data_IF_948228396844
#
_entry.id   IF_948228396844
#
_cell.length_a   1.000
_cell.length_b   1.000
_cell.length_c   1.000
_cell.angle_alpha   90.00
_cell.angle_beta   90.00
_cell.angle_gamma   90.00
#
_symmetry.space_group_name_H-M   'P 1'
#
loop_
_entity.id
_entity.type
_entity.pdbx_description
1 polymer ?
#
# COMPACT_ATOMS: atom_id res chain seq x y z
N UNK A 1 -14.59 7.78 -27.65
CA UNK A 1 -13.69 8.55 -27.00
C UNK A 1 -13.41 8.12 -25.77
N UNK A 2 -12.26 8.34 -25.03
CA UNK A 2 -11.78 8.04 -23.87
C UNK A 2 -11.71 8.83 -22.29
N UNK A 3 -12.09 8.96 -21.43
CA UNK A 3 -12.03 9.58 -19.95
C UNK A 3 -10.75 9.42 -18.74
N UNK A 4 -10.98 10.25 -18.19
CA UNK A 4 -9.64 10.26 -16.96
C UNK A 4 -10.29 10.30 -15.81
N UNK A 5 -9.80 9.26 -14.90
CA UNK A 5 -10.05 9.52 -13.51
C UNK A 5 -9.27 10.50 -12.91
N UNK A 6 -9.47 11.73 -12.33
CA UNK A 6 -7.98 11.99 -11.63
C UNK A 6 -7.90 11.43 -9.75
N UNK A 7 -6.89 11.15 -9.35
CA UNK A 7 -6.31 10.61 -8.08
C UNK A 7 -5.38 11.22 -7.99
N UNK A 8 -5.59 12.54 -6.80
CA UNK A 8 -5.05 13.14 -5.76
C UNK A 8 -4.55 11.86 -4.65
N UNK A 9 -3.03 12.05 -4.85
CA UNK A 9 -2.03 10.86 -4.08
C UNK A 9 -1.06 11.69 -2.99
N UNK A 10 -1.86 12.38 -1.61
CA UNK A 10 -1.30 12.72 -0.72
C UNK A 10 -1.40 12.41 0.55
N UNK A 11 -0.38 12.40 1.53
CA UNK A 11 -0.56 11.49 2.77
C UNK A 11 1.52 12.01 3.23
N UNK A 12 1.42 11.83 5.09
CA UNK A 12 2.42 12.26 5.59
C UNK A 12 4.11 11.68 4.79
N UNK A 13 3.35 10.30 4.44
CA UNK A 13 4.54 9.01 3.88
C UNK A 13 3.67 8.23 2.68
N UNK A 14 4.63 7.89 1.46
CA UNK A 14 3.96 7.03 0.82
C UNK A 14 5.47 6.01 0.61
N UNK A 15 5.05 5.15 -0.02
CA UNK A 15 5.77 4.16 -0.54
C UNK A 15 5.43 2.79 -2.01
N UNK A 16 6.48 3.54 -3.05
CA UNK A 16 5.47 3.14 -4.12
C UNK A 16 6.84 1.70 -4.39
N UNK A 17 7.03 0.68 -4.25
CA UNK A 17 8.30 -0.28 -4.41
C UNK A 17 8.15 -0.91 -5.61
N UNK A 18 9.40 -1.11 -6.54
CA UNK A 18 9.64 -1.89 -7.70
C UNK A 18 10.63 -2.78 -7.55
N UNK A 19 11.54 -2.66 -6.82
CA UNK A 19 12.46 -3.61 -6.32
C UNK A 19 12.83 -4.50 -5.19
N UNK A 20 11.74 -5.18 -4.42
CA UNK A 20 11.53 -5.35 -3.01
C UNK A 20 12.47 -6.75 -2.55
N UNK A 21 14.04 -6.82 -2.84
CA UNK A 21 15.12 -7.66 -2.63
C UNK A 21 14.97 -7.93 -1.05
N UNK A 22 14.39 -8.61 -0.30
CA UNK A 22 14.14 -9.09 0.94
C UNK A 22 13.90 -8.07 2.16
N UNK A 23 15.43 -7.99 2.81
CA UNK A 23 15.45 -7.00 3.44
C UNK A 23 15.51 -5.61 3.51
N UNK A 24 15.42 -5.26 2.29
CA UNK A 24 15.89 -3.77 1.53
C UNK A 24 14.56 -3.75 0.67
N UNK A 25 13.73 -2.99 1.47
CA UNK A 25 12.22 -2.37 0.66
C UNK A 25 12.50 -0.87 0.34
N UNK A 26 12.73 -0.88 -1.65
CA UNK A 26 12.98 0.12 -2.00
C UNK A 26 11.41 0.80 -1.88
N UNK A 27 11.61 2.18 -2.62
CA UNK A 27 10.39 3.09 -2.90
C UNK A 27 11.12 3.63 -4.54
N UNK A 28 10.06 3.80 -5.35
CA UNK A 28 10.12 4.72 -6.59
C UNK A 28 10.17 6.52 -5.98
N UNK A 29 10.72 7.31 -6.71
CA UNK A 29 9.86 8.65 -6.71
C UNK A 29 8.78 9.47 -6.57
N UNK A 30 8.07 8.05 -7.37
CA UNK A 30 6.53 8.38 -7.90
C UNK A 30 5.79 7.07 -7.29
N UNK A 31 4.66 7.27 -7.38
CA UNK A 31 3.34 6.15 -7.57
C UNK A 31 3.86 4.89 -8.75
N UNK A 32 3.31 3.89 -8.73
CA UNK A 32 3.51 3.20 -9.57
C UNK A 32 2.31 2.61 -9.69
N UNK A 33 2.28 1.83 -11.23
CA UNK A 33 0.69 1.45 -11.89
C UNK A 33 -0.27 0.44 -10.83
N UNK A 34 1.08 -0.90 -10.91
CA UNK A 34 0.74 -1.54 -10.05
C UNK A 34 0.03 -1.49 -8.06
N UNK A 35 0.91 0.31 -8.18
CA UNK A 35 -0.10 0.48 -6.49
C UNK A 35 -1.16 0.57 -6.59
N UNK A 36 -1.30 1.79 -7.62
CA UNK A 36 -2.69 2.62 -7.63
C UNK A 36 -3.66 1.74 -8.25
N UNK A 37 -3.66 0.63 -8.93
CA UNK A 37 -4.27 -0.37 -9.21
C UNK A 37 -4.88 -0.80 -7.87
N UNK A 38 -3.71 -1.48 -7.17
CA UNK A 38 -4.15 -2.10 -5.48
C UNK A 38 -4.54 -1.33 -5.23
N UNK A 39 -4.34 0.02 -5.11
CA UNK A 39 -5.55 0.67 -3.69
C UNK A 39 -7.04 0.80 -4.63
N UNK A 40 -7.24 1.02 -5.72
CA UNK A 40 -8.11 0.88 -6.69
C UNK A 40 -9.07 -0.71 -6.17
N UNK A 41 -8.49 -1.67 -6.83
CA UNK A 41 -8.62 -3.06 -6.45
C UNK A 41 -9.33 -3.13 -4.84
N UNK A 42 -8.43 -2.55 -3.50
CA UNK A 42 -8.59 -2.32 -2.52
C UNK A 42 -10.51 -1.91 -2.37
N UNK A 43 -10.61 -0.59 -2.93
CA UNK A 43 -11.72 0.25 -2.66
C UNK A 43 -12.90 -0.28 -3.73
N UNK A 44 -12.49 -1.08 -4.51
CA UNK A 44 -14.09 -1.85 -4.83
C UNK A 44 -13.93 -3.19 -4.30
N UNK A 45 -13.32 -4.20 -3.73
CA UNK A 45 -13.14 -5.02 -2.78
C UNK A 45 -12.80 -6.03 -3.26
N UNK A 46 -11.95 -5.79 -4.36
CA UNK A 46 -11.53 -7.34 -4.81
C UNK A 46 -10.57 -8.27 -3.96
N UNK A 47 -11.07 -9.54 -3.71
CA UNK A 47 -9.67 -10.31 -3.07
C UNK A 47 -8.42 -10.04 -3.66
N UNK A 48 -7.69 -10.78 -2.94
CA UNK A 48 -6.39 -10.72 -3.71
C UNK A 48 -5.93 -12.50 -4.70
N UNK A 49 -6.80 -12.78 -4.86
CA UNK A 49 -7.10 -14.03 -5.75
C UNK A 49 -7.99 -13.84 -6.68
N UNK A 50 -8.86 -12.67 -6.51
CA UNK A 50 -9.99 -11.94 -7.63
C UNK A 50 -8.86 -11.49 -9.17
N UNK A 51 -9.60 -12.07 -10.39
CA UNK A 51 -9.33 -11.47 -11.25
C UNK A 51 -9.34 -10.01 -11.53
N UNK A 52 -8.25 -9.06 -12.26
CA UNK A 52 -8.26 -7.62 -12.08
C UNK A 52 -9.42 -7.34 -13.44
N UNK A 53 -9.77 -8.15 -14.17
CA UNK A 53 -10.29 -7.62 -15.05
C UNK A 53 -9.68 -6.55 -16.14
N UNK A 54 -10.64 -5.67 -16.17
CA UNK A 54 -10.96 -4.43 -16.60
C UNK A 54 -9.96 -3.01 -16.01
N UNK A 55 -9.85 -3.46 -14.32
CA UNK A 55 -8.40 -2.84 -13.84
C UNK A 55 -7.05 -2.88 -14.81
N UNK A 56 -6.52 -3.96 -15.30
CA UNK A 56 -5.21 -4.33 -16.45
C UNK A 56 -5.50 -3.56 -17.53
N UNK A 57 -6.22 -2.90 -18.13
CA UNK A 57 -6.41 -2.06 -19.15
C UNK A 57 -6.28 -0.53 -18.35
N UNK A 58 -6.72 -0.35 -17.56
CA UNK A 58 -6.50 1.08 -17.34
C UNK A 58 -5.25 1.49 -17.62
N UNK A 59 -5.17 2.68 -18.81
CA UNK A 59 -3.47 3.54 -18.98
C UNK A 59 -3.15 4.47 -18.12
N UNK A 60 -2.11 4.33 -17.62
CA UNK A 60 -1.76 5.00 -16.48
C UNK A 60 -0.93 6.21 -16.62
N UNK A 61 -1.24 7.38 -16.08
CA UNK A 61 -0.06 8.79 -16.06
C UNK A 61 -0.17 9.23 -14.53
N UNK A 62 0.73 10.05 -14.51
CA UNK A 62 1.08 10.49 -12.84
C UNK A 62 2.32 11.53 -12.45
N UNK A 63 1.58 12.59 -12.22
CA UNK A 63 1.86 14.36 -12.12
C UNK A 63 2.71 14.59 -10.70
N UNK A 64 4.17 14.88 -10.30
CA UNK A 64 4.74 15.02 -9.43
C UNK A 64 4.92 16.56 -8.81
N UNK A 65 3.27 17.00 -8.51
CA UNK A 65 3.05 18.34 -8.06
C UNK A 65 4.47 18.18 -6.43
N UNK A 66 4.47 17.71 -5.76
CA UNK A 66 5.41 17.47 -4.65
C UNK A 66 6.12 16.13 -4.90
N UNK A 67 7.00 16.18 -5.10
CA UNK A 67 8.15 15.02 -5.21
C UNK A 67 8.46 14.32 -3.97
N UNK A 68 8.50 14.71 -2.74
CA UNK A 68 9.19 14.50 -1.94
C UNK A 68 10.29 14.01 -1.47
N UNK A 69 10.57 13.76 -0.16
CA UNK A 69 11.79 13.73 0.29
C UNK A 69 12.10 12.18 0.78
N UNK A 70 13.36 11.30 -0.13
CA UNK A 70 13.64 9.84 0.10
C UNK A 70 13.97 9.66 1.76
N UNK A 71 12.89 8.89 2.74
CA UNK A 71 13.52 8.79 4.34
C UNK A 71 13.55 7.01 4.50
N UNK A 72 14.20 6.84 5.37
CA UNK A 72 14.61 5.68 5.36
C UNK A 72 14.56 5.04 6.91
N UNK A 73 13.87 4.05 6.96
CA UNK A 73 13.00 3.74 8.08
C UNK A 73 13.86 2.29 8.74
N UNK A 74 14.53 2.30 9.80
CA UNK A 74 15.21 1.50 10.23
C UNK A 74 13.93 0.38 11.05
N UNK A 75 13.68 -1.16 10.69
CA UNK A 75 12.50 -1.67 11.25
C UNK A 75 12.79 -2.80 11.49
N UNK A 76 12.84 -3.23 12.74
CA UNK A 76 12.90 -4.53 13.05
C UNK A 76 11.75 -5.42 13.88
N UNK A 77 11.76 -6.32 13.48
CA UNK A 77 10.93 -7.50 13.98
C UNK A 77 11.03 -8.32 14.68
N UNK A 78 10.73 -9.83 15.60
CA UNK A 78 10.59 -10.30 16.61
C UNK A 78 11.83 -10.39 17.79
N UNK A 79 12.59 -9.15 17.75
CA UNK A 79 13.41 -9.03 18.64
C UNK A 79 12.62 -8.54 20.16
N UNK A 80 13.26 -9.14 20.74
CA UNK A 80 13.06 -8.45 22.54
C UNK A 80 11.98 -9.67 23.38
N UNK A 81 11.88 -8.76 24.61
CA UNK A 81 10.50 -10.12 25.92
C UNK A 81 9.51 -9.15 25.91
N UNK A 82 8.61 -9.77 25.47
CA UNK A 82 7.33 -9.60 25.28
C UNK A 82 6.52 -9.63 26.45
N UNK A 83 5.24 -9.39 27.34
CA UNK A 83 4.11 -9.92 28.14
C UNK A 83 3.47 -10.69 27.22
N UNK A 84 3.27 -12.13 27.92
CA UNK A 84 2.39 -12.98 27.43
C UNK A 84 0.83 -12.44 26.97
N UNK A 85 0.39 -12.38 26.10
CA UNK A 85 -1.02 -11.90 25.80
C UNK A 85 -2.06 -13.00 25.35
N UNK A 86 -3.55 -12.84 25.77
CA UNK A 86 -4.45 -13.51 25.92
C UNK A 86 -4.09 -14.57 24.36
N UNK A 87 -4.08 -14.18 23.40
CA UNK A 87 -3.95 -14.89 21.85
C UNK A 87 -3.12 -15.35 21.81
N UNK A 88 -1.58 -15.26 22.67
CA UNK A 88 -0.60 -16.58 22.79
C UNK A 88 -0.72 -17.96 23.85
N UNK A 89 -2.16 -17.69 24.48
CA UNK A 89 -1.94 -18.73 24.78
C UNK A 89 -3.66 -19.49 24.51
N UNK A 90 -4.50 -18.39 24.09
CA UNK A 90 -5.66 -19.36 22.94
C UNK A 90 -4.78 -19.95 21.63
N UNK A 91 -3.45 -19.48 21.04
CA UNK A 91 -3.21 -20.22 20.13
C UNK A 91 -1.93 -21.37 20.47
N UNK A 92 -1.52 -21.80 21.80
CA UNK A 92 -0.90 -22.52 22.42
C UNK A 92 -1.38 -22.79 23.67
N UNK A 93 -1.34 -24.05 23.75
CA UNK A 93 -2.20 -24.57 24.57
C UNK A 93 -0.93 -25.13 25.33
N UNK A 94 0.39 -25.37 25.15
CA UNK A 94 1.39 -25.65 26.02
C UNK A 94 1.52 -24.13 27.29
N UNK A 95 1.21 -23.16 25.99
CA UNK A 95 1.73 -21.66 26.81
C UNK A 95 0.69 -21.37 27.96
N UNK A 96 -0.50 -21.79 27.44
CA UNK A 96 -1.72 -22.26 28.26
C UNK A 96 -1.28 -22.65 29.63
N UNK A 97 -1.59 -23.95 29.92
CA UNK A 97 -0.95 -25.16 30.81
C UNK A 97 0.47 -24.23 31.49
N UNK A 98 1.33 -23.81 30.70
CA UNK A 98 2.55 -23.44 31.24
C UNK A 98 2.43 -22.03 32.17
N UNK A 99 1.69 -20.61 31.84
CA UNK A 99 0.84 -20.01 32.47
C UNK A 99 -0.43 -19.88 34.00
N UNK A 100 -1.03 -21.33 33.61
CA UNK A 100 -1.80 -21.82 34.83
C UNK A 100 -0.87 -22.23 35.96
N UNK A 101 -0.01 -23.07 35.46
CA UNK A 101 0.93 -23.46 37.16
C UNK A 101 1.38 -22.59 37.57
N UNK A 102 1.53 -21.66 36.82
CA UNK A 102 2.28 -20.34 37.47
C UNK A 102 1.08 -19.10 38.07
N UNK A 103 0.05 -18.75 37.54
CA UNK A 103 -0.79 -18.67 38.26
C UNK A 103 -1.40 -19.36 39.50
N UNK A 104 -1.37 -20.24 39.29
CA UNK A 104 -1.72 -21.13 40.78
C UNK A 104 -0.57 -21.13 41.97
N UNK A 105 0.74 -20.77 41.86
CA UNK A 105 1.19 -20.19 42.84
C UNK A 105 1.80 -18.58 43.11
N UNK A 106 1.13 -18.08 42.24
CA UNK A 106 1.46 -16.77 42.53
C UNK A 106 0.76 -15.75 43.68
N UNK A 107 1.34 -15.51 44.64
CA UNK A 107 1.15 -14.47 45.54
C UNK A 107 1.89 -13.06 45.40
N UNK A 108 0.70 -11.87 45.80
CA UNK A 108 1.20 -10.69 45.81
C UNK A 108 0.17 -9.59 45.43
N UNK A 109 0.88 -8.54 45.01
CA UNK A 109 -0.05 -7.44 44.74
C UNK A 109 -0.60 -7.41 43.46
N UNK A 110 0.34 -7.80 42.21
CA UNK A 110 0.15 -8.34 41.36
C UNK A 110 -0.76 -9.31 40.89
N UNK A 111 -1.52 -9.91 41.43
CA UNK A 111 -2.01 -11.05 41.61
C UNK A 111 -2.73 -11.05 39.68
N UNK A 112 -2.72 -12.34 38.93
CA UNK A 112 -3.26 -12.61 37.94
C UNK A 112 -2.95 -11.34 36.59
N UNK A 113 -1.75 -11.02 36.99
CA UNK A 113 -1.00 -10.40 35.99
C UNK A 113 -0.12 -10.97 34.84
N UNK A 114 -0.49 -11.70 33.69
CA UNK A 114 0.31 -12.11 33.04
C UNK A 114 1.71 -11.26 32.29
N UNK A 115 1.87 -10.35 32.82
CA UNK A 115 2.67 -9.54 32.85
C UNK A 115 4.15 -9.87 33.31
N UNK A 116 4.02 -10.32 34.38
CA UNK A 116 5.42 -10.62 34.58
C UNK A 116 5.63 -12.60 33.94
N UNK A 117 4.63 -13.29 32.90
CA UNK A 117 5.20 -13.69 31.98
C UNK A 117 5.51 -13.76 30.86
N UNK A 118 6.53 -13.40 30.73
CA UNK A 118 7.14 -12.68 29.56
C UNK A 118 7.97 -14.11 28.43
N UNK A 119 7.36 -13.75 26.94
CA UNK A 119 7.88 -14.40 25.76
C UNK A 119 8.99 -13.71 25.02
N UNK A 120 10.15 -14.16 25.12
CA UNK A 120 11.29 -14.41 24.57
C UNK A 120 11.03 -14.38 23.29
N UNK A 121 12.16 -13.33 22.76
CA UNK A 121 11.86 -13.64 21.14
C UNK A 121 10.46 -13.30 20.16
N UNK A 122 9.73 -12.91 20.75
CA UNK A 122 7.97 -12.96 20.10
C UNK A 122 7.58 -11.75 20.09
N UNK A 123 7.71 -11.18 18.93
CA UNK A 123 6.45 -9.89 18.16
C UNK A 123 6.44 -9.93 16.72
N UNK A 124 5.20 -10.71 17.00
CA UNK A 124 4.10 -11.25 15.26
C UNK A 124 2.98 -11.70 16.14
N UNK A 125 2.34 -11.87 15.13
CA UNK A 125 1.02 -12.95 14.93
C UNK A 125 1.54 -14.35 14.89
N UNK A 126 0.64 -15.26 15.79
CA UNK A 126 0.82 -16.62 15.30
C UNK A 126 0.91 -16.60 14.13
N UNK A 127 1.58 -18.04 13.52
CA UNK A 127 1.74 -18.36 12.30
C UNK A 127 0.95 -19.78 12.05
N UNK A 128 0.75 -20.37 11.44
CA UNK A 128 0.95 -22.01 10.62
C UNK A 128 0.06 -22.73 12.06
N UNK A 129 -1.04 -21.99 12.40
CA UNK A 129 -2.10 -22.22 13.92
C UNK A 129 -3.14 -23.71 13.51
N UNK A 130 -2.62 -24.52 13.58
CA UNK A 130 -3.68 -26.06 13.27
C UNK A 130 -3.54 -26.62 14.27
N UNK A 131 -4.59 -27.69 14.76
CA UNK A 131 -4.77 -28.38 15.31
C UNK A 131 -3.31 -29.61 15.75
N UNK A 132 -2.75 -29.63 17.27
CA UNK A 132 -1.81 -30.32 17.27
C UNK A 132 -2.55 -32.04 17.52
N UNK A 133 -1.82 -32.56 16.50
CA UNK A 133 -2.07 -33.95 16.22
C UNK A 133 -2.55 -34.97 17.52
N UNK A 134 -2.35 -34.52 18.91
CA UNK A 134 -2.09 -35.32 20.10
C UNK A 134 -2.81 -34.85 20.49
N UNK A 135 -3.66 -33.62 20.65
CA UNK A 135 -4.42 -32.73 21.77
C UNK A 135 -5.70 -32.14 20.97
N UNK A 136 -5.67 -32.39 19.83
CA UNK A 136 -6.23 -31.87 18.94
C UNK A 136 -6.77 -30.14 19.17
N UNK A 137 -6.37 -29.35 20.26
CA UNK A 137 -6.12 -28.01 20.58
C UNK A 137 -5.25 -27.49 19.55
N UNK A 138 -5.80 -26.06 19.00
CA UNK A 138 -4.67 -24.92 18.30
C UNK A 138 -3.11 -25.20 18.62
N UNK A 139 -2.14 -25.16 18.08
CA UNK A 139 -1.03 -25.08 18.13
C UNK A 139 -0.73 -24.57 17.18
N UNK A 140 0.23 -23.02 17.31
CA UNK A 140 1.11 -22.31 16.50
C UNK A 140 2.47 -22.89 16.06
N UNK A 141 2.40 -23.25 15.09
CA UNK A 141 3.77 -24.20 14.26
C UNK A 141 5.17 -23.66 14.70
N UNK A 142 4.39 -22.41 14.90
CA UNK A 142 6.19 -21.43 14.81
C UNK A 142 6.31 -20.00 16.04
N UNK A 143 7.10 -20.94 17.10
CA UNK A 143 6.86 -19.75 18.22
C UNK A 143 8.22 -19.36 18.98
N UNK A 144 9.23 -18.96 18.03
CA UNK A 144 10.24 -17.97 18.03
C UNK A 144 10.40 -17.59 16.74
N UNK A 145 10.27 -15.70 17.09
CA UNK A 145 11.25 -15.19 16.21
C UNK A 145 12.44 -14.75 16.23
N UNK A 146 13.45 -14.98 15.27
CA UNK A 146 15.08 -14.41 15.74
C UNK A 146 14.77 -12.74 15.26
N UNK A 147 15.32 -11.90 15.49
CA UNK A 147 15.14 -10.58 14.87
C UNK A 147 15.21 -10.53 13.42
N UNK A 148 14.93 -9.94 12.93
CA UNK A 148 14.44 -9.55 11.47
C UNK A 148 14.95 -7.81 11.19
N UNK A 149 15.50 -7.79 10.59
CA UNK A 149 16.01 -6.26 10.22
C UNK A 149 15.74 -6.05 9.35
N UNK A 150 15.08 -5.13 8.55
CA UNK A 150 14.59 -4.63 7.35
C UNK A 150 14.74 -2.99 7.02
N UNK A 151 15.33 -2.62 6.39
CA UNK A 151 15.26 -1.02 5.72
C UNK A 151 14.58 -1.01 4.75
N UNK A 152 13.38 0.02 4.96
CA UNK A 152 12.53 1.14 4.34
C UNK A 152 12.35 1.62 3.86
N UNK A 153 12.19 1.91 2.79
CA UNK A 153 12.47 3.29 2.25
C UNK A 153 10.83 4.01 1.86
N UNK A 154 10.61 5.35 2.15
CA UNK A 154 9.45 5.99 1.74
C UNK A 154 9.94 7.24 1.38
N UNK A 155 8.70 7.72 0.74
CA UNK A 155 8.34 9.09 0.08
C UNK A 155 7.89 10.29 1.59
N UNK A 156 8.47 11.34 2.04
CA UNK A 156 8.30 11.98 3.20
C UNK A 156 7.60 13.45 2.37
N UNK A 157 6.76 14.08 2.69
CA UNK A 157 5.62 14.84 1.92
C UNK A 157 6.04 15.36 0.43
N UNK A 158 5.12 14.04 0.43
CA UNK A 158 5.08 13.96 -1.55
C UNK A 158 3.48 14.14 -1.93
N UNK A 159 3.24 14.35 -2.61
CA UNK A 159 1.80 14.97 -3.10
C UNK A 159 2.09 14.54 -5.00
N UNK A 160 1.05 13.47 -5.66
CA UNK A 160 1.04 13.58 -6.70
C UNK A 160 -0.38 13.52 -7.00
N UNK A 161 -0.70 14.00 -8.04
CA UNK A 161 -2.27 13.51 -9.13
C UNK A 161 -1.54 12.17 -10.13
N UNK A 162 -2.50 11.54 -10.22
CA UNK A 162 -2.41 10.09 -11.08
C UNK A 162 -3.88 10.58 -11.80
N UNK A 163 -3.84 9.74 -12.89
CA UNK A 163 -4.60 9.80 -14.02
C UNK A 163 -4.58 7.78 -14.79
N UNK A 164 -6.19 7.99 -14.18
CA UNK A 164 -6.30 6.69 -15.04
C UNK A 164 -6.93 6.67 -16.38
N UNK A 165 -7.20 5.92 -17.35
CA UNK A 165 -7.24 6.62 -18.34
C UNK A 165 -8.38 5.28 -18.72
N UNK A 166 -9.32 5.23 -19.15
CA UNK A 166 -10.30 3.98 -20.06
C UNK A 166 -11.50 4.93 -20.59
N UNK A 167 -11.80 3.52 -21.95
CA UNK A 167 -12.55 4.48 -22.76
C UNK A 167 -14.17 3.90 -22.01
N UNK A 168 -14.37 2.83 -20.93
CA UNK A 168 -15.39 2.69 -19.90
C UNK A 168 -15.46 3.70 -18.86
N UNK A 169 -16.65 4.88 -19.00
CA UNK A 169 -17.02 6.35 -18.30
C UNK A 169 -17.35 5.39 -16.60
N UNK A 170 -18.29 4.12 -17.27
CA UNK A 170 -18.75 3.85 -15.93
C UNK A 170 -18.13 3.21 -14.89
N UNK A 171 -17.12 2.70 -15.78
CA UNK A 171 -15.99 1.83 -14.72
C UNK A 171 -14.78 3.33 -13.83
N UNK A 172 -15.01 4.22 -14.48
CA UNK A 172 -14.23 5.28 -14.23
C UNK A 172 -14.90 6.26 -13.19
N UNK A 173 -16.34 5.95 -13.16
CA UNK A 173 -17.39 6.67 -12.29
C UNK A 173 -17.30 5.75 -10.77
N UNK A 174 -17.50 4.09 -11.57
CA UNK A 174 -17.78 3.35 -10.44
C UNK A 174 -16.20 3.26 -9.36
N UNK A 175 -15.34 3.82 -9.64
CA UNK A 175 -13.82 4.01 -9.11
C UNK A 175 -13.98 5.05 -8.50
N UNK A 176 -14.25 6.06 -9.46
CA UNK A 176 -14.04 7.13 -7.78
C UNK A 176 -15.05 7.34 -6.88
N UNK A 177 -16.45 6.68 -7.00
CA UNK A 177 -17.10 6.55 -5.83
C UNK A 177 -16.74 5.58 -5.10
N UNK A 178 -15.86 4.62 -5.22
CA UNK A 178 -15.12 3.51 -4.51
C UNK A 178 -13.96 4.05 -3.92
N UNK A 179 -13.18 5.14 -4.34
CA UNK A 179 -12.23 5.46 -3.72
C UNK A 179 -12.44 6.39 -2.21
N UNK A 180 -14.02 6.90 -2.00
CA UNK A 180 -14.59 8.25 -1.27
C UNK A 180 -14.92 7.27 -0.47
N UNK A 181 -15.74 6.01 -1.03
CA UNK A 181 -16.34 4.98 0.04
C UNK A 181 -15.51 3.37 -0.33
N UNK A 182 -14.92 3.21 0.07
CA UNK A 182 -14.07 2.12 0.20
C UNK A 182 -14.65 0.50 0.93
N UNK A 183 -14.70 0.08 -0.07
CA UNK A 183 -14.53 -1.42 0.96
C UNK A 183 -13.68 -2.00 1.86
N UNK A 184 -12.69 -1.63 1.43
CA UNK A 184 -11.49 -1.67 2.59
C UNK A 184 -10.46 -0.80 3.14
N UNK A 185 -9.82 -0.63 3.89
CA UNK A 185 -9.18 0.63 4.11
C UNK A 185 -7.97 0.80 3.11
N UNK A 186 -7.44 2.09 2.62
CA UNK A 186 -7.43 2.78 1.62
C UNK A 186 -5.44 2.87 2.21
N UNK A 187 -4.33 3.24 1.12
CA UNK A 187 -3.16 2.90 1.84
C UNK A 187 -2.18 3.25 0.68
N UNK A 188 -1.81 4.87 0.98
CA UNK A 188 -0.28 5.19 -0.31
C UNK A 188 0.63 3.83 -0.20
N UNK A 189 0.33 2.87 -1.02
CA UNK A 189 1.33 1.60 -0.78
C UNK A 189 1.73 0.70 0.29
N UNK A 190 1.98 0.91 1.37
CA UNK A 190 1.97 0.45 2.49
C UNK A 190 1.02 0.67 3.61
N UNK A 191 0.67 -0.07 4.72
CA UNK A 191 -0.59 0.03 5.77
C UNK A 191 -0.05 1.29 6.32
N UNK A 192 1.03 1.31 6.65
CA UNK A 192 1.42 2.62 7.88
C UNK A 192 1.43 4.31 6.66
N UNK A 193 1.08 4.05 5.58
CA UNK A 193 0.79 5.19 4.69
C UNK A 193 -0.47 5.93 4.39
N UNK A 194 -1.51 6.32 5.59
CA UNK A 194 -2.92 6.58 4.85
C UNK A 194 -2.83 7.70 3.88
N UNK A 195 -3.88 8.16 3.23
CA UNK A 195 -3.93 8.85 1.91
C UNK A 195 -4.60 10.06 3.51
N UNK A 196 -4.55 11.40 2.92
CA UNK A 196 -4.95 12.56 3.55
C UNK A 196 -5.88 13.41 2.46
N UNK A 197 -7.38 13.86 3.11
CA UNK A 197 -8.26 14.58 2.70
C UNK A 197 -8.93 13.06 0.90
N UNK A 198 -9.72 14.21 0.51
CA UNK A 198 -10.25 13.38 -1.01
C UNK A 198 -9.15 12.63 -1.76
N UNK A 199 -9.48 11.55 -2.01
CA UNK A 199 -8.34 10.78 -3.39
C UNK A 199 -8.74 11.26 -4.93
N UNK A 200 -10.55 11.15 -5.17
CA UNK A 200 -11.34 11.43 -6.33
C UNK A 200 -11.04 12.62 -7.10
N UNK A 201 -10.61 13.12 -7.85
CA UNK A 201 -10.30 14.16 -8.84
C UNK A 201 -11.73 14.49 -9.81
N UNK A 202 -12.62 13.67 -9.85
CA UNK A 202 -13.52 13.40 -10.53
C UNK A 202 -12.94 13.07 -12.55
N UNK A 203 -14.30 12.35 -12.71
CA UNK A 203 -13.93 11.85 -14.40
C UNK A 203 -14.31 12.80 -15.51
N UNK A 204 -12.90 13.03 -16.25
CA UNK A 204 -13.09 14.22 -17.06
C UNK A 204 -12.75 13.54 -18.72
N UNK A 205 -13.50 13.75 -19.62
CA UNK A 205 -13.61 13.55 -20.98
C UNK A 205 -12.17 14.13 -21.39
N UNK A 206 -11.41 13.33 -22.62
CA UNK A 206 -10.08 13.63 -22.72
C UNK A 206 -9.32 12.34 -22.36
N UNK A 207 -7.77 12.55 -23.09
CA UNK A 207 -6.57 12.22 -23.03
C UNK A 207 -5.86 12.30 -21.10
N UNK A 208 -5.28 11.34 -20.65
CA UNK A 208 -4.18 11.24 -19.55
C UNK A 208 -3.21 12.63 -19.86
N UNK A 209 -2.73 13.06 -20.68
CA UNK A 209 -1.92 14.33 -21.35
C UNK A 209 -2.44 15.28 -21.13
N UNK A 210 -3.90 15.69 -22.06
CA UNK A 210 -4.23 16.72 -21.97
C UNK A 210 -5.09 16.91 -20.58
N UNK A 211 -5.67 16.05 -19.70
CA UNK A 211 -6.07 16.41 -18.17
C UNK A 211 -5.52 16.92 -17.59
N UNK A 212 -3.64 15.92 -17.23
CA UNK A 212 -3.26 16.20 -16.90
C UNK A 212 -2.25 17.64 -16.60
N UNK A 213 -2.17 18.28 -17.97
CA UNK A 213 -2.42 20.03 -18.33
C UNK A 213 -3.34 20.23 -17.64
N UNK A 214 -4.72 20.02 -18.26
CA UNK A 214 -5.66 21.25 -17.45
C UNK A 214 -5.81 20.86 -16.42
N UNK A 215 -5.85 20.09 -15.54
CA UNK A 215 -5.84 20.01 -14.13
C UNK A 215 -4.77 21.49 -13.08
N UNK A 216 -5.24 22.49 -12.58
CA UNK A 216 -4.16 22.81 -11.62
C UNK A 216 -3.61 22.23 -10.37
N UNK A 217 -2.31 22.62 -10.48
CA UNK A 217 -1.46 22.35 -9.36
C UNK A 217 -2.19 21.90 -7.88
N UNK A 218 -1.35 20.87 -6.89
CA UNK A 218 -1.91 20.68 -5.83
C UNK A 218 -1.15 21.74 -4.71
N UNK A 219 -2.05 21.96 -3.85
CA UNK A 219 -1.69 23.31 -2.78
C UNK A 219 0.03 23.14 -2.29
N UNK A 220 0.65 23.92 -2.22
CA UNK A 220 2.00 23.75 -2.54
C UNK A 220 2.52 23.19 -2.76
N UNK A 221 2.63 23.05 -4.33
CA UNK A 221 3.14 22.29 -5.46
C UNK A 221 4.83 23.36 -5.42
N UNK A 222 6.01 22.34 -6.12
CA UNK A 222 7.13 22.88 -5.75
C UNK A 222 7.96 23.10 -6.64
N UNK A 223 7.12 23.20 -7.74
CA UNK A 223 7.61 23.56 -8.91
C UNK A 223 6.02 24.10 -9.97
N UNK A 224 6.51 25.02 -10.96
CA UNK A 224 5.25 25.47 -12.08
C UNK A 224 5.61 24.43 -13.30
N UNK A 225 6.55 23.94 -13.34
CA UNK A 225 6.63 22.80 -14.62
C UNK A 225 6.97 21.29 -13.89
N UNK A 226 5.64 20.93 -12.88
CA UNK A 226 6.62 19.31 -12.82
C UNK A 226 6.51 18.53 -13.88
N UNK A 227 7.49 17.23 -12.82
CA UNK A 227 7.60 15.80 -13.64
C UNK A 227 6.20 15.22 -13.76
N UNK A 228 5.81 14.64 -14.84
CA UNK A 228 5.27 13.67 -15.60
C UNK A 228 5.43 12.23 -16.10
N UNK A 229 4.82 11.45 -15.83
CA UNK A 229 5.06 10.16 -16.33
C UNK A 229 3.69 9.56 -16.91
N UNK A 230 4.19 9.13 -18.12
CA UNK A 230 2.89 8.76 -19.07
C UNK A 230 2.94 7.30 -19.46
N UNK A 231 2.22 6.72 -20.11
CA UNK A 231 2.30 5.52 -20.05
C UNK A 231 2.15 5.38 -21.40
N UNK A 232 3.05 4.87 -22.35
CA UNK A 232 3.24 5.01 -23.86
C UNK A 232 3.36 3.47 -24.45
N UNK A 233 3.07 3.44 -25.44
CA UNK A 233 3.30 2.32 -26.44
C UNK A 233 4.90 1.67 -26.45
N UNK A 234 4.78 0.64 -26.68
CA UNK A 234 6.72 -0.03 -26.72
C UNK A 234 6.77 0.64 -28.12
N UNK A 235 8.20 1.23 -28.16
CA UNK A 235 8.71 2.24 -29.47
C UNK A 235 8.65 3.36 -29.73
N UNK A 236 8.05 4.07 -28.27
CA UNK A 236 7.87 5.47 -28.65
C UNK A 236 9.30 5.75 -28.39
N UNK A 237 9.78 6.93 -29.32
CA UNK A 237 10.69 7.85 -28.63
C UNK A 237 11.01 7.79 -27.09
N UNK A 238 12.41 7.82 -26.60
CA UNK A 238 12.21 8.29 -25.48
C UNK A 238 11.84 7.75 -24.06
N UNK A 239 10.68 6.35 -24.28
CA UNK A 239 10.00 6.01 -23.68
C UNK A 239 11.43 4.71 -22.54
N UNK A 240 10.82 4.71 -21.53
CA UNK A 240 11.56 3.83 -20.46
C UNK A 240 10.27 2.52 -19.68
N UNK A 241 11.27 1.34 -19.89
CA UNK A 241 10.29 0.57 -19.51
C UNK A 241 10.63 0.21 -18.39
N UNK A 242 9.34 -0.53 -17.48
CA UNK A 242 8.84 -0.38 -16.20
C UNK A 242 7.86 -1.89 -15.83
N UNK A 243 8.64 -2.16 -14.58
CA UNK A 243 8.20 -3.85 -14.15
C UNK A 243 7.23 -3.61 -13.29
N UNK A 244 6.13 -2.83 -13.96
CA UNK A 244 5.23 -2.77 -12.80
C UNK A 244 3.37 -2.57 -13.02
N UNK A 245 3.39 -2.93 -14.53
CA UNK A 245 1.66 -3.20 -14.82
C UNK A 245 1.57 -4.98 -14.79
N UNK A 246 0.45 -4.78 -13.78
CA UNK A 246 -0.15 -5.73 -12.82
C UNK A 246 -0.97 -6.48 -13.89
N UNK A 247 -1.03 -8.19 -13.64
CA UNK A 247 -1.09 -9.08 -13.91
C UNK A 247 -1.88 -9.62 -13.00
N UNK A 248 -1.70 -10.60 -11.65
CA UNK A 248 -2.54 -10.77 -10.81
C UNK A 248 -1.82 -10.14 -9.39
N UNK A 249 -2.74 -10.32 -8.10
CA UNK A 249 -2.14 -9.77 -6.99
C UNK A 249 -2.44 -11.59 -5.69
N UNK A 250 -2.54 -12.51 -6.70
CA UNK A 250 -2.71 -13.56 -5.66
C UNK A 250 -1.42 -13.84 -4.79
N UNK A 251 -1.31 -14.29 -3.28
CA UNK A 251 -0.57 -14.13 -2.76
C UNK A 251 0.67 -14.98 -3.06
N UNK A 252 0.75 -15.99 -3.60
CA UNK A 252 1.58 -16.82 -4.11
C UNK A 252 1.81 -17.09 -5.46
N UNK A 253 1.76 -15.90 -6.32
CA UNK A 253 2.12 -16.20 -8.03
C UNK A 253 1.77 -14.57 -8.12
N UNK A 254 1.80 -13.60 -7.18
CA UNK A 254 1.96 -12.03 -7.58
C UNK A 254 2.96 -11.93 -8.86
N UNK A 255 2.35 -11.50 -9.92
CA UNK A 255 3.15 -11.25 -11.14
C UNK A 255 2.84 -9.76 -11.76
N UNK A 256 3.94 -9.58 -12.57
CA UNK A 256 3.89 -7.75 -12.82
C UNK A 256 4.27 -8.40 -14.62
N UNK A 257 4.08 -7.26 -15.29
CA UNK A 257 4.62 -7.48 -16.57
C UNK A 257 5.45 -5.89 -16.80
N UNK A 258 6.18 -6.03 -17.99
CA UNK A 258 6.66 -4.61 -18.57
C UNK A 258 5.45 -3.77 -19.11
N UNK A 259 5.36 -2.48 -18.52
CA UNK A 259 4.79 -1.41 -19.55
C UNK A 259 6.03 -0.47 -19.97
N UNK A 260 5.52 0.89 -20.82
CA UNK A 260 6.78 1.32 -21.35
C UNK A 260 5.83 2.87 -20.90
N UNK A 261 6.77 4.16 -20.89
CA UNK A 261 5.98 5.36 -20.06
C UNK A 261 7.17 6.26 -20.51
N UNK A 262 7.24 7.26 -21.22
CA UNK A 262 7.37 8.66 -21.29
C UNK A 262 7.71 9.54 -20.06
N UNK A 263 8.67 10.48 -20.21
CA UNK A 263 8.83 11.53 -18.85
C UNK A 263 8.96 12.88 -19.50
N UNK A 264 7.89 13.38 -18.85
CA UNK A 264 8.17 15.31 -19.57
C UNK A 264 7.32 16.08 -18.40
N UNK A 265 8.07 17.17 -18.68
CA UNK A 265 7.33 18.62 -17.82
C UNK A 265 6.47 19.00 -18.31
N UNK A 266 5.19 19.02 -17.75
CA UNK A 266 4.01 19.94 -18.11
C UNK A 266 4.36 21.13 -17.43
N UNK A 267 3.42 22.27 -18.44
CA UNK A 267 3.11 23.56 -17.77
C UNK A 267 1.75 23.10 -17.88
N UNK A 268 0.84 23.79 -16.70
CA UNK A 268 -0.39 23.33 -16.18
C UNK A 268 -1.00 24.43 -16.75
N UNK A 269 -1.82 24.43 -17.81
CA UNK A 269 -3.50 25.90 -17.90
C UNK A 269 -4.37 25.35 -17.13
N UNK A 270 -5.11 25.56 -16.50
CA UNK A 270 -6.17 24.79 -14.73
C UNK A 270 -6.70 25.71 -15.41
N UNK A 271 -8.18 24.48 -16.18
CA UNK A 271 -9.30 24.54 -16.13
C UNK A 271 -10.11 23.70 -15.42
N UNK A 272 -9.29 22.68 -14.94
CA UNK A 272 -9.79 21.97 -13.49
C UNK A 272 -9.36 22.02 -12.80
N UNK A 273 -10.07 22.64 -11.19
CA UNK A 273 -9.64 23.11 -9.78
C UNK A 273 -9.63 21.69 -9.16
N UNK A 274 -9.56 21.86 -7.97
CA UNK A 274 -9.11 21.07 -6.81
C UNK A 274 -10.49 21.70 -5.78
N UNK A 275 -11.48 21.25 -5.14
CA UNK A 275 -12.15 21.14 -4.05
C UNK A 275 -11.17 20.45 -2.73
N UNK A 276 -9.92 20.80 -2.10
CA UNK A 276 -9.24 20.27 -1.45
C UNK A 276 -9.94 21.09 0.16
N UNK A 277 -11.04 20.25 0.68
CA UNK A 277 -10.97 20.86 1.94
C UNK A 277 -9.34 20.89 2.62
N UNK A 278 -9.20 21.87 3.51
CA UNK A 278 -8.13 22.57 3.88
C UNK A 278 -7.37 21.44 5.10
#
# INVERSE_FOLDING_TARGET
MTSVLLLRLAGPLQSWGALARFDRRDTLNRPTKSGVTGLIAAALGLDRADDLGALTDLRFAVRADRPGTTVRDFHIVGSGTYPLRPRDLITDHRRAQKAAAALETSTGPVFGHLAAHSVTKWYGAPKEIAPDPKTGVLLAGNTTRDAMMTTRWYLADAAFVAAVEHPDQDLLHRISHAVEHPKRLLWLGRKSCPPSGTISGGVHPGTAETILTTTALLPNATSPQPWAWIEATPGTPGAAQRTDQPVTYHPEHRTHTARWETRTRISPEPTIGWDIIP
#
